data_IF_167703246962
#
_entry.id   IF_167703246962
#
_cell.length_a   1.000
_cell.length_b   1.000
_cell.length_c   1.000
_cell.angle_alpha   90.00
_cell.angle_beta   90.00
_cell.angle_gamma   90.00
#
_symmetry.space_group_name_H-M   'P 1'
#
loop_
_entity.id
_entity.type
_entity.pdbx_description
1 polymer ?
#
# COMPACT_ATOMS: atom_id res chain seq x y z
N UNK A 1 -43.41 25.40 2.96
CA UNK A 1 -42.22 27.05 1.63
C UNK A 1 -40.80 26.61 1.72
N UNK A 2 -40.29 26.52 3.42
CA UNK A 2 -39.30 26.05 3.33
C UNK A 2 -38.54 24.81 3.14
N UNK A 3 -39.35 23.98 3.25
CA UNK A 3 -38.70 22.54 2.82
C UNK A 3 -38.95 22.27 0.98
N UNK A 4 -39.96 22.72 0.27
CA UNK A 4 -40.38 22.70 -0.89
C UNK A 4 -39.33 23.63 -1.87
N UNK A 5 -39.12 25.01 -1.36
CA UNK A 5 -37.96 25.19 -1.94
C UNK A 5 -36.84 24.39 -1.90
N UNK A 6 -36.32 24.23 -0.86
CA UNK A 6 -35.45 22.94 -0.89
C UNK A 6 -35.59 21.78 -1.78
N UNK A 7 -36.62 21.19 -1.91
CA UNK A 7 -36.55 20.60 -2.97
C UNK A 7 -36.52 20.53 -3.76
N UNK A 8 -37.26 21.67 -4.44
CA UNK A 8 -36.73 22.46 -5.88
C UNK A 8 -35.28 22.90 -5.64
N UNK A 9 -34.78 23.27 -5.18
CA UNK A 9 -33.33 23.36 -5.01
C UNK A 9 -32.34 21.86 -5.90
N UNK A 10 -32.67 20.93 -4.79
CA UNK A 10 -32.21 19.58 -4.76
C UNK A 10 -32.35 18.98 -6.43
N UNK A 11 -34.03 19.08 -6.94
CA UNK A 11 -34.06 19.32 -8.03
C UNK A 11 -33.57 19.36 -9.57
N UNK A 12 -33.47 20.69 -9.33
CA UNK A 12 -32.73 21.47 -10.55
C UNK A 12 -31.46 20.87 -10.33
N UNK A 13 -30.28 21.14 -9.46
CA UNK A 13 -29.50 20.73 -8.84
C UNK A 13 -29.07 18.99 -9.64
N UNK A 14 -30.04 18.67 -9.68
CA UNK A 14 -29.84 16.97 -9.93
C UNK A 14 -29.80 17.01 -11.37
N UNK A 15 -30.87 18.16 -11.95
CA UNK A 15 -30.82 17.97 -13.61
C UNK A 15 -29.45 18.96 -14.20
N UNK A 16 -29.08 19.54 -13.40
CA UNK A 16 -27.88 20.68 -14.43
C UNK A 16 -26.32 20.31 -13.45
N UNK A 17 -26.05 19.49 -12.36
CA UNK A 17 -24.90 19.14 -12.29
C UNK A 17 -24.96 17.86 -12.15
N UNK A 18 -23.99 17.16 -13.49
CA UNK A 18 -24.02 16.14 -13.60
C UNK A 18 -22.90 14.87 -12.14
N UNK A 19 -22.19 15.59 -11.52
CA UNK A 19 -21.72 15.43 -10.34
C UNK A 19 -22.67 15.27 -9.14
N UNK A 20 -23.43 15.81 -8.86
CA UNK A 20 -24.50 15.78 -7.95
C UNK A 20 -25.20 14.61 -8.22
N UNK A 21 -25.57 14.46 -9.66
CA UNK A 21 -26.56 13.12 -10.30
C UNK A 21 -25.71 12.42 -9.98
N UNK A 22 -24.60 11.94 -10.80
CA UNK A 22 -23.81 10.58 -9.85
C UNK A 22 -23.55 10.40 -8.08
N UNK A 23 -23.41 11.39 -7.69
CA UNK A 23 -23.64 10.85 -6.27
C UNK A 23 -25.46 10.48 -5.74
N UNK A 24 -25.80 11.01 -6.25
CA UNK A 24 -27.36 11.28 -5.58
C UNK A 24 -28.05 9.55 -6.59
N UNK A 25 -27.62 8.97 -7.93
CA UNK A 25 -27.54 7.97 -8.49
C UNK A 25 -26.52 6.73 -7.87
N UNK A 26 -25.22 6.86 -7.24
CA UNK A 26 -24.68 5.80 -6.61
C UNK A 26 -25.16 5.83 -5.42
N UNK A 27 -25.56 6.61 -4.87
CA UNK A 27 -26.45 6.38 -3.18
C UNK A 27 -27.34 5.48 -3.48
N UNK A 28 -27.96 5.74 -4.67
CA UNK A 28 -29.99 4.60 -4.37
C UNK A 28 -28.75 2.78 -5.43
N UNK A 29 -27.97 2.40 -5.19
CA UNK A 29 -27.00 1.78 -6.33
C UNK A 29 -27.17 1.38 -7.57
N UNK A 30 -28.01 2.85 -8.10
CA UNK A 30 -27.87 2.80 -9.87
C UNK A 30 -26.42 2.67 -10.65
N UNK A 31 -25.60 2.69 -10.23
CA UNK A 31 -23.87 2.44 -10.62
C UNK A 31 -23.17 1.77 -10.06
N UNK A 32 -24.09 0.50 -9.50
CA UNK A 32 -23.05 -0.62 -8.84
C UNK A 32 -22.62 -1.39 -9.52
N UNK A 33 -23.36 -1.65 -10.71
CA UNK A 33 -22.68 -2.25 -12.46
C UNK A 33 -21.41 -1.38 -13.12
N UNK A 34 -21.11 -0.24 -12.27
CA UNK A 34 -19.54 0.68 -13.29
C UNK A 34 -18.28 -0.45 -12.83
N UNK A 35 -17.77 -0.45 -13.60
CA UNK A 35 -16.43 -0.79 -13.43
C UNK A 35 -15.54 0.04 -11.97
N UNK A 36 -15.03 -0.71 -11.02
CA UNK A 36 -14.78 -0.17 -9.97
C UNK A 36 -13.83 1.44 -10.28
N UNK A 37 -12.83 1.21 -11.34
CA UNK A 37 -12.00 2.38 -11.73
C UNK A 37 -12.89 3.38 -12.33
N UNK A 38 -14.17 3.54 -13.05
CA UNK A 38 -14.58 4.50 -13.66
C UNK A 38 -14.94 4.96 -12.64
N UNK A 39 -16.15 4.22 -11.41
CA UNK A 39 -16.64 4.34 -10.34
C UNK A 39 -16.22 5.74 -9.30
N UNK A 40 -14.72 5.01 -9.10
CA UNK A 40 -13.87 5.79 -8.37
C UNK A 40 -13.46 7.42 -8.84
N UNK A 41 -13.10 7.04 -9.92
CA UNK A 41 -12.43 8.65 -10.52
C UNK A 41 -13.78 9.69 -10.92
N UNK A 42 -14.83 9.13 -11.03
CA UNK A 42 -16.43 9.87 -10.92
C UNK A 42 -16.57 10.43 -9.28
N UNK A 43 -16.67 9.42 -8.49
CA UNK A 43 -17.02 9.52 -7.26
C UNK A 43 -15.98 10.62 -6.62
N UNK A 44 -14.85 10.42 -7.20
CA UNK A 44 -13.63 11.20 -6.57
C UNK A 44 -13.50 12.80 -7.02
N UNK A 45 -13.67 13.05 -8.30
CA UNK A 45 -14.27 14.50 -8.88
C UNK A 45 -15.71 14.72 -8.34
N UNK A 46 -16.52 13.92 -7.77
CA UNK A 46 -17.54 14.20 -7.83
C UNK A 46 -17.39 14.82 -6.02
N UNK A 47 -16.43 14.68 -5.22
CA UNK A 47 -15.95 14.81 -3.71
C UNK A 47 -15.35 15.85 -3.53
N UNK A 48 -14.32 15.90 -4.61
CA UNK A 48 -13.14 16.31 -4.02
C UNK A 48 -12.85 17.62 -4.55
N UNK A 49 -13.68 17.55 -5.73
CA UNK A 49 -13.75 18.83 -7.04
C UNK A 49 -12.13 18.96 -7.47
N UNK A 50 -11.76 17.66 -7.87
CA UNK A 50 -10.46 17.46 -8.76
C UNK A 50 -10.80 16.11 -9.17
N UNK A 51 -9.66 15.87 -10.73
CA UNK A 51 -9.41 14.43 -11.31
C UNK A 51 -8.93 13.45 -10.30
N UNK A 52 -8.49 12.48 -10.05
CA UNK A 52 -8.27 10.94 -9.56
C UNK A 52 -7.15 10.34 -10.53
N UNK A 53 -5.67 11.03 -9.91
CA UNK A 53 -4.64 10.55 -10.77
C UNK A 53 -4.53 9.05 -10.24
N UNK A 54 -4.40 8.05 -10.47
CA UNK A 54 -4.15 6.76 -10.88
C UNK A 54 -2.94 5.96 -11.16
N UNK A 55 -2.46 6.80 -12.14
CA UNK A 55 -1.20 6.50 -12.88
C UNK A 55 0.36 7.38 -11.96
N UNK A 56 -0.01 8.08 -11.07
CA UNK A 56 1.44 8.78 -10.14
C UNK A 56 0.35 9.13 -9.33
N UNK A 57 -0.56 8.50 -8.16
CA UNK A 57 -1.46 8.83 -6.97
C UNK A 57 0.04 9.68 -6.39
N UNK A 58 -0.45 10.95 -5.64
CA UNK A 58 0.62 11.84 -4.50
C UNK A 58 0.05 11.67 -3.30
N UNK A 59 -1.23 11.98 -3.27
CA UNK A 59 -1.96 12.46 -2.10
C UNK A 59 -2.30 11.44 -1.02
N UNK A 60 -2.97 11.25 -0.08
CA UNK A 60 -3.70 10.32 0.63
C UNK A 60 -4.20 9.63 0.47
N UNK A 61 -5.88 10.82 -0.17
CA UNK A 61 -6.72 10.30 -0.39
C UNK A 61 -6.62 9.56 -1.85
N UNK A 62 -5.31 9.69 -2.85
CA UNK A 62 -5.63 9.61 -4.09
C UNK A 62 -4.81 8.07 -4.19
N UNK A 63 -3.92 7.63 -2.86
CA UNK A 63 -3.17 6.71 -2.62
C UNK A 63 -4.20 5.61 -1.99
N UNK A 64 -4.99 6.21 -1.26
CA UNK A 64 -6.55 5.53 -1.21
C UNK A 64 -7.62 4.71 -2.10
N UNK A 65 -7.30 5.25 -2.54
CA UNK A 65 -8.29 5.19 -4.00
C UNK A 65 -7.30 3.99 -4.74
N UNK A 66 -6.17 4.28 -5.03
CA UNK A 66 -5.31 3.24 -5.73
C UNK A 66 -5.24 1.81 -4.77
N UNK A 67 -5.10 1.95 -4.08
CA UNK A 67 -5.41 0.97 -3.12
C UNK A 67 -6.64 0.00 -3.32
N UNK A 68 -7.73 0.36 -3.06
CA UNK A 68 -9.02 0.12 -3.75
C UNK A 68 -8.91 -0.83 -4.80
N UNK A 69 -8.23 -0.41 -5.86
CA UNK A 69 -8.05 -1.50 -6.83
C UNK A 69 -7.21 -2.36 -7.16
N UNK A 70 -6.11 -2.41 -6.55
CA UNK A 70 -4.80 -3.20 -7.07
C UNK A 70 -3.87 -3.58 -5.47
N UNK A 71 -4.20 -3.19 -4.14
CA UNK A 71 -3.63 -3.77 -3.03
C UNK A 71 -5.17 -4.37 -2.11
N UNK A 72 -5.43 -6.10 -3.26
CA UNK A 72 -6.43 -6.61 -2.65
C UNK A 72 -5.69 -7.98 -2.66
N UNK A 73 -5.32 -8.45 -0.96
CA UNK A 73 -5.00 -9.73 -0.94
C UNK A 73 -6.52 -9.72 0.00
N UNK A 74 -6.95 -11.50 0.00
CA UNK A 74 -8.03 -12.32 0.61
C UNK A 74 -8.15 -12.03 2.33
N UNK A 75 -6.80 -12.09 2.83
CA UNK A 75 -6.76 -11.53 4.47
C UNK A 75 -7.36 -10.19 4.85
N UNK A 76 -7.73 -9.21 3.71
CA UNK A 76 -8.10 -8.33 4.13
C UNK A 76 -9.22 -8.29 4.63
N UNK A 77 -10.36 -9.04 3.55
CA UNK A 77 -11.83 -9.38 4.45
C UNK A 77 -12.19 -9.83 5.23
N UNK A 78 -11.27 -10.85 6.20
CA UNK A 78 -11.34 -11.72 7.37
C UNK A 78 -10.87 -9.90 8.17
N UNK A 79 -9.86 -9.08 8.05
CA UNK A 79 -9.50 -8.20 8.81
C UNK A 79 -10.59 -7.33 9.13
N UNK A 80 -11.43 -7.33 8.35
CA UNK A 80 -12.26 -5.91 8.73
C UNK A 80 -13.78 -6.20 8.57
N UNK A 81 -13.72 -7.93 8.93
CA UNK A 81 -15.11 -9.20 9.70
C UNK A 81 -14.78 -8.69 10.80
N UNK A 82 -15.83 -7.64 11.75
CA UNK A 82 -15.95 -7.61 12.80
C UNK A 82 -15.51 -8.70 13.91
N UNK A 83 -16.23 -9.87 13.86
CA UNK A 83 -16.09 -11.49 13.83
C UNK A 83 -14.78 -11.86 13.49
N UNK A 84 -14.45 -12.21 12.44
CA UNK A 84 -13.36 -13.02 12.09
C UNK A 84 -12.09 -12.31 12.05
N UNK A 85 -11.86 -10.82 12.18
CA UNK A 85 -10.63 -10.28 12.92
C UNK A 85 -10.55 -10.43 14.17
N UNK A 86 -11.31 -10.87 14.99
CA UNK A 86 -11.04 -10.71 16.23
C UNK A 86 -10.04 -11.92 16.89
N UNK A 87 -9.90 -13.04 15.84
CA UNK A 87 -9.51 -14.37 15.87
C UNK A 87 -8.06 -14.30 15.37
N UNK A 88 -7.69 -13.48 13.84
CA UNK A 88 -6.94 -12.84 13.49
C UNK A 88 -6.04 -11.93 14.33
N UNK A 89 -6.41 -11.25 14.85
CA UNK A 89 -5.39 -9.75 15.99
C UNK A 89 -5.35 -10.86 17.11
N UNK A 90 -6.38 -11.33 17.72
CA UNK A 90 -5.92 -12.45 18.69
C UNK A 90 -4.26 -13.00 18.33
N UNK A 91 -4.33 -13.57 17.11
CA UNK A 91 -3.45 -14.66 17.01
C UNK A 91 -1.88 -13.99 16.57
N UNK A 92 -2.06 -12.78 16.68
CA UNK A 92 -0.88 -11.89 16.23
C UNK A 92 -0.29 -10.71 18.12
N UNK A 93 -1.63 -10.78 18.76
CA UNK A 93 -1.22 -9.57 19.79
C UNK A 93 -1.63 -10.44 20.34
N UNK A 94 -2.61 -11.47 21.11
CA UNK A 94 -3.00 -12.28 22.06
C UNK A 94 -4.65 -11.73 22.44
N UNK A 95 -5.56 -12.86 22.74
CA UNK A 95 -6.53 -12.77 23.48
C UNK A 95 -7.08 -11.97 24.65
N UNK A 96 -6.14 -11.01 25.45
CA UNK A 96 -6.36 -10.49 26.42
C UNK A 96 -6.65 -9.23 25.96
N UNK A 97 -6.56 -8.85 24.76
CA UNK A 97 -6.63 -7.63 24.00
C UNK A 97 -7.84 -7.60 23.52
N UNK A 98 -8.70 -8.91 23.05
CA UNK A 98 -10.04 -8.47 22.61
C UNK A 98 -11.32 -8.49 22.91
N UNK A 99 -12.22 -7.75 22.74
CA UNK A 99 -13.24 -7.51 23.74
C UNK A 99 -14.24 -8.90 23.58
N UNK A 100 -14.84 -9.17 24.95
CA UNK A 100 -15.50 -10.37 24.85
C UNK A 100 -16.81 -10.55 23.79
N UNK A 101 -16.71 -11.27 22.87
CA UNK A 101 -18.12 -11.89 22.27
C UNK A 101 -19.20 -12.76 22.97
N UNK A 102 -20.17 -11.70 23.16
CA UNK A 102 -21.44 -12.48 23.74
C UNK A 102 -22.32 -13.37 22.92
N UNK A 103 -22.49 -13.46 21.72
CA UNK A 103 -22.61 -14.09 20.41
C UNK A 103 -22.80 -13.74 19.16
N UNK A 104 -23.30 -14.58 18.57
CA UNK A 104 -22.98 -14.48 17.23
C UNK A 104 -24.01 -14.90 16.23
N UNK A 105 -25.20 -14.50 15.01
CA UNK A 105 -26.33 -14.89 14.51
C UNK A 105 -26.31 -14.13 13.04
N UNK A 106 -26.95 -14.98 12.77
CA UNK A 106 -27.04 -14.83 10.79
C UNK A 106 -28.57 -14.15 10.59
N UNK A 107 -29.04 -14.36 11.27
CA UNK A 107 -30.92 -13.28 11.71
C UNK A 107 -30.75 -12.98 12.72
N UNK A 108 -31.73 -11.62 13.44
CA UNK A 108 -31.91 -10.62 14.19
C UNK A 108 -32.99 -11.78 14.84
N UNK A 109 -33.61 -12.11 14.49
CA UNK A 109 -35.13 -13.08 14.89
C UNK A 109 -34.12 -14.44 16.15
N UNK A 110 -32.81 -14.56 15.46
CA UNK A 110 -31.97 -15.97 16.29
C UNK A 110 -31.61 -15.12 17.77
N UNK A 111 -31.41 -14.03 17.89
CA UNK A 111 -31.33 -13.25 19.28
C UNK A 111 -32.12 -13.82 20.24
N UNK A 112 -31.41 -14.82 21.16
CA UNK A 112 -31.86 -14.38 22.53
C UNK A 112 -31.68 -13.29 23.33
N UNK A 113 -32.05 -12.42 23.33
CA UNK A 113 -32.65 -10.95 24.43
C UNK A 113 -31.84 -11.74 25.78
N UNK A 114 -32.40 -12.53 26.55
CA UNK A 114 -32.85 -12.92 27.62
C UNK A 114 -31.40 -13.60 28.14
N UNK A 115 -30.74 -14.36 27.41
CA UNK A 115 -29.27 -14.75 27.54
C UNK A 115 -28.05 -13.90 27.71
N UNK A 116 -28.54 -12.33 26.78
CA UNK A 116 -27.32 -11.49 26.85
C UNK A 116 -27.85 -10.16 28.53
N UNK A 117 -26.47 -10.09 28.47
CA UNK A 117 -26.72 -9.17 29.68
C UNK A 117 -27.33 -7.82 29.87
N UNK A 118 -27.34 -7.64 30.93
CA UNK A 118 -28.26 -5.94 30.89
C UNK A 118 -27.61 -4.93 30.17
N UNK A 119 -26.54 -4.97 29.54
CA UNK A 119 -25.55 -4.15 28.99
C UNK A 119 -24.92 -5.05 27.67
N UNK A 120 -24.86 -4.49 26.37
CA UNK A 120 -24.29 -5.13 25.07
C UNK A 120 -24.42 -4.22 24.26
N UNK A 121 -23.59 -4.25 23.15
CA UNK A 121 -23.37 -3.68 21.98
C UNK A 121 -23.84 -4.84 20.92
N UNK A 122 -24.99 -4.58 20.39
CA UNK A 122 -25.01 -5.53 18.98
C UNK A 122 -24.52 -4.43 17.56
N UNK A 123 -23.81 -5.81 16.98
CA UNK A 123 -22.68 -5.08 15.39
C UNK A 123 -23.34 -5.69 14.46
N UNK A 124 -23.42 -5.24 13.04
CA UNK A 124 -23.17 -5.96 12.05
C UNK A 124 -21.80 -5.97 11.39
N UNK A 125 -21.46 -7.55 11.19
CA UNK A 125 -20.14 -8.00 10.58
C UNK A 125 -19.24 -7.35 9.70
N UNK A 126 -19.83 -6.59 8.84
CA UNK A 126 -19.79 -6.33 7.17
C UNK A 126 -19.66 -4.73 6.84
N UNK A 127 -20.21 -3.86 8.08
CA UNK A 127 -20.79 -2.68 7.33
C UNK A 127 -20.26 -1.25 8.67
N UNK A 128 -20.36 -0.31 8.55
CA UNK A 128 -20.21 0.81 9.30
C UNK A 128 -21.77 0.77 9.47
N UNK A 129 -22.27 1.35 10.84
CA UNK A 129 -23.53 1.86 11.47
C UNK A 129 -24.43 0.88 11.81
N UNK A 130 -23.86 -0.36 11.55
CA UNK A 130 -25.03 -1.52 11.63
C UNK A 130 -24.83 -1.97 13.14
N UNK A 131 -25.22 -0.60 14.04
CA UNK A 131 -24.74 -0.61 15.55
C UNK A 131 -25.99 -0.37 16.55
N UNK A 132 -26.32 -0.89 17.23
CA UNK A 132 -27.41 -1.12 18.66
C UNK A 132 -26.63 -0.84 19.97
N UNK A 133 -26.62 0.29 20.64
CA UNK A 133 -25.90 0.48 22.18
C UNK A 133 -27.20 0.08 22.80
N UNK A 134 -27.17 -1.04 23.43
CA UNK A 134 -27.72 -1.30 24.87
C UNK A 134 -27.13 -0.94 26.07
N UNK A 135 -27.38 0.11 26.66
CA UNK A 135 -27.25 0.46 28.25
C UNK A 135 -28.06 -0.12 29.71
N UNK A 136 -28.97 -0.07 28.97
CA UNK A 136 -29.88 -1.12 29.97
C UNK A 136 -31.18 -1.65 29.51
N UNK A 137 -30.99 -2.91 29.09
CA UNK A 137 -32.19 -3.79 28.29
C UNK A 137 -34.10 -3.83 28.76
N UNK A 138 -33.95 -3.15 29.90
CA UNK A 138 -35.41 -2.82 30.01
C UNK A 138 -35.72 -1.82 28.98
N UNK A 139 -35.17 -0.96 28.51
CA UNK A 139 -35.50 0.12 27.71
C UNK A 139 -34.96 0.09 26.57
N UNK A 140 -34.80 -0.81 26.01
CA UNK A 140 -34.33 -1.67 24.50
C UNK A 140 -35.22 -1.30 24.10
N UNK A 141 -35.42 -0.82 22.81
CA UNK A 141 -36.96 -0.69 21.54
C UNK A 141 -36.05 -1.72 20.56
N UNK A 142 -36.59 -3.21 21.15
CA UNK A 142 -36.28 -4.28 20.13
C UNK A 142 -36.61 -3.99 18.63
N UNK A 143 -38.07 -3.82 18.68
CA UNK A 143 -38.54 -3.05 17.60
C UNK A 143 -37.49 -2.54 16.43
N UNK A 144 -37.26 -0.97 16.78
CA UNK A 144 -36.22 -0.10 15.90
C UNK A 144 -34.73 -0.92 16.03
N UNK A 145 -34.29 -1.81 17.05
CA UNK A 145 -33.25 -2.42 16.71
C UNK A 145 -33.28 -3.41 15.46
N UNK A 146 -34.21 -3.93 15.41
CA UNK A 146 -34.69 -5.01 14.57
C UNK A 146 -34.44 -4.41 13.14
N UNK A 147 -34.97 -3.14 13.26
CA UNK A 147 -35.16 -2.49 11.69
C UNK A 147 -33.95 -2.10 10.97
N UNK A 148 -33.09 -1.57 12.43
CA UNK A 148 -31.67 -1.12 11.79
C UNK A 148 -31.08 -2.28 11.56
N UNK A 149 -30.90 -3.11 12.28
CA UNK A 149 -29.93 -4.27 11.96
C UNK A 149 -30.32 -4.65 10.41
N UNK A 150 -31.58 -5.27 10.52
CA UNK A 150 -31.98 -5.78 9.39
C UNK A 150 -32.16 -4.83 7.91
N UNK A 151 -32.10 -3.94 8.23
CA UNK A 151 -31.60 -3.01 6.80
C UNK A 151 -29.65 -2.61 6.74
N UNK A 152 -29.42 -3.30 7.75
CA UNK A 152 -27.46 -3.25 7.24
C UNK A 152 -27.77 -4.62 7.18
N UNK A 153 -28.27 -5.81 7.13
CA UNK A 153 -27.57 -6.67 6.68
C UNK A 153 -28.05 -7.18 5.32
N UNK A 154 -28.89 -6.12 4.77
CA UNK A 154 -28.92 -6.55 3.49
C UNK A 154 -27.62 -5.67 2.61
N UNK A 155 -27.49 -4.68 2.99
CA UNK A 155 -26.73 -3.89 2.27
C UNK A 155 -25.22 -4.46 2.25
N UNK A 156 -24.80 -4.50 0.85
CA UNK A 156 -23.28 -4.88 1.00
C UNK A 156 -22.40 -3.69 0.82
N UNK A 157 -21.90 -3.29 1.91
CA UNK A 157 -20.97 -2.17 2.61
C UNK A 157 -19.80 -1.67 1.44
N UNK A 158 -19.43 -2.78 0.10
CA UNK A 158 -18.78 -2.45 -0.74
C UNK A 158 -19.21 -1.33 -1.85
N UNK A 159 -20.32 -1.25 -2.27
CA UNK A 159 -20.67 -0.37 -3.02
C UNK A 159 -21.01 1.21 -2.99
N UNK A 160 -20.91 1.14 -1.06
CA UNK A 160 -20.73 2.60 -0.54
C UNK A 160 -19.73 3.63 -1.06
N UNK A 161 -18.28 2.54 -1.35
CA UNK A 161 -17.00 3.42 -1.79
C UNK A 161 -15.96 2.45 -2.42
N UNK A 162 -16.78 1.44 -2.96
CA UNK A 162 -15.50 0.51 -3.46
C UNK A 162 -14.30 0.02 -2.65
N UNK A 163 -14.94 -0.32 -1.17
CA UNK A 163 -14.23 -0.84 -0.43
C UNK A 163 -13.65 -2.29 -0.37
N UNK A 164 -12.59 -2.51 -1.05
CA UNK A 164 -12.82 -4.10 -1.46
C UNK A 164 -12.69 -4.97 -0.65
N UNK A 165 -12.53 -4.79 0.67
CA UNK A 165 -12.04 -5.90 1.67
C UNK A 165 -13.62 -6.57 2.05
N UNK A 166 -14.56 -5.43 2.28
CA UNK A 166 -15.82 -5.67 2.86
C UNK A 166 -16.86 -6.52 1.91
N UNK A 167 -16.04 -6.90 0.17
CA UNK A 167 -17.28 -7.48 -0.76
C UNK A 167 -17.63 -8.17 -0.54
N UNK A 168 -16.76 -9.33 0.23
CA UNK A 168 -17.20 -10.66 0.63
C UNK A 168 -17.55 -11.31 1.97
N UNK A 169 -17.48 -10.44 2.77
CA UNK A 169 -17.55 -10.36 4.00
C UNK A 169 -19.27 -11.04 4.17
N UNK A 170 -18.92 -11.97 4.66
CA UNK A 170 -20.63 -12.68 5.51
C UNK A 170 -21.21 -12.00 6.14
N UNK A 171 -22.40 -11.76 5.86
CA UNK A 171 -23.11 -10.26 6.91
C UNK A 171 -23.36 -11.04 8.15
N UNK A 172 -23.22 -10.92 9.22
CA UNK A 172 -23.88 -11.41 10.53
C UNK A 172 -23.75 -10.12 11.81
N UNK A 173 -24.50 -10.84 12.98
CA UNK A 173 -24.75 -10.12 13.71
C UNK A 173 -23.94 -10.19 14.90
N UNK A 174 -23.01 -9.60 15.52
CA UNK A 174 -22.53 -10.12 16.44
C UNK A 174 -22.54 -9.61 17.46
N UNK A 175 -23.02 -9.73 19.50
CA UNK A 175 -22.78 -9.19 20.65
C UNK A 175 -21.79 -9.25 21.15
N UNK A 176 -21.47 -8.16 21.72
CA UNK A 176 -20.19 -7.44 22.18
C UNK A 176 -20.25 -7.06 23.53
N UNK A 177 -19.34 -7.78 24.77
CA UNK A 177 -19.83 -6.65 25.85
C UNK A 177 -19.60 -5.04 26.20
N UNK A 178 -20.27 -4.73 26.63
CA UNK A 178 -20.25 -3.06 26.62
C UNK A 178 -19.55 -2.59 27.38
N UNK A 179 -18.51 -1.53 27.09
CA UNK A 179 -17.26 -0.79 27.70
C UNK A 179 -17.95 0.81 27.55
N UNK A 180 -16.87 0.87 28.85
CA UNK A 180 -17.30 2.48 29.16
C UNK A 180 -15.92 2.57 30.00
N UNK A 181 -15.35 3.89 29.88
CA UNK A 181 -14.18 4.13 30.67
C UNK A 181 -15.02 5.51 31.89
N UNK A 182 -14.69 4.74 32.86
CA UNK A 182 -15.76 5.26 34.15
C UNK A 182 -14.97 6.71 34.34
N UNK A 183 -13.70 6.78 33.97
CA UNK A 183 -13.13 7.93 34.31
C UNK A 183 -13.71 8.96 33.64
N UNK A 184 -13.56 9.26 32.04
CA UNK A 184 -14.05 10.08 31.29
C UNK A 184 -15.88 10.04 30.97
N UNK A 185 -16.51 8.89 31.32
CA UNK A 185 -17.91 8.55 31.01
C UNK A 185 -17.72 8.61 29.25
N UNK A 186 -17.03 8.84 28.54
CA UNK A 186 -16.71 8.23 27.17
C UNK A 186 -15.54 7.10 26.79
N UNK A 187 -15.73 5.91 25.66
CA UNK A 187 -15.15 5.27 25.34
C UNK A 187 -14.45 5.74 24.15
N UNK A 188 -12.98 6.47 25.16
CA UNK A 188 -11.96 6.97 23.92
C UNK A 188 -11.23 6.18 22.64
N UNK A 189 -11.63 6.49 21.55
CA UNK A 189 -10.97 5.72 20.41
C UNK A 189 -9.91 5.88 20.19
N UNK A 190 -8.26 5.54 20.71
CA UNK A 190 -7.11 5.91 20.19
C UNK A 190 -6.69 5.00 19.14
N UNK A 191 -6.89 6.00 17.60
CA UNK A 191 -6.58 5.11 16.54
C UNK A 191 -4.78 5.71 15.83
N UNK A 192 -4.73 4.17 15.25
CA UNK A 192 -3.15 4.54 15.23
C UNK A 192 -2.96 4.47 13.59
N UNK A 193 -2.11 5.25 12.76
CA UNK A 193 -2.42 5.34 11.62
C UNK A 193 -0.86 4.60 11.03
N UNK A 194 -0.79 3.56 10.36
CA UNK A 194 0.67 2.93 10.35
C UNK A 194 0.04 2.57 9.30
N UNK A 195 1.80 2.99 8.63
CA UNK A 195 2.84 3.43 7.15
C UNK A 195 3.66 1.88 6.75
N UNK A 196 3.30 0.96 6.19
CA UNK A 196 4.65 -0.36 6.25
C UNK A 196 4.87 -0.72 7.44
N UNK A 197 3.83 -0.88 8.52
CA UNK A 197 4.17 -1.26 9.65
C UNK A 197 4.78 -0.50 10.77
N UNK A 198 4.69 0.65 10.34
CA UNK A 198 5.27 1.79 11.26
C UNK A 198 4.39 3.04 11.94
N UNK A 199 4.11 2.82 12.88
CA UNK A 199 2.80 3.94 13.94
C UNK A 199 3.46 5.46 13.45
N UNK A 200 3.05 6.40 12.99
CA UNK A 200 3.60 7.90 12.78
C UNK A 200 2.75 8.69 13.66
N UNK A 201 1.85 8.33 13.57
CA UNK A 201 0.65 9.36 14.64
C UNK A 201 -0.96 8.43 14.27
N UNK A 202 -1.27 9.17 15.72
CA UNK A 202 -2.36 8.56 16.44
C UNK A 202 -4.06 9.87 16.11
N UNK A 203 -5.09 9.54 16.88
CA UNK A 203 -6.08 10.54 16.59
C UNK A 203 -6.81 9.98 17.45
N UNK A 204 -7.20 10.56 18.43
CA UNK A 204 -8.21 10.69 19.36
C UNK A 204 -9.26 11.59 19.34
N UNK A 205 -10.60 10.62 19.10
CA UNK A 205 -11.74 10.99 19.51
C UNK A 205 -12.69 11.51 20.62
N UNK A 206 -13.00 12.40 20.88
CA UNK A 206 -13.88 13.01 21.96
C UNK A 206 -14.78 13.76 21.63
N UNK A 207 -15.54 13.80 23.16
CA UNK A 207 -17.34 15.07 22.91
C UNK A 207 -18.15 14.47 21.66
N UNK A 208 -18.08 12.96 21.26
CA UNK A 208 -18.80 12.18 20.19
C UNK A 208 -20.15 12.17 20.20
N UNK A 209 -20.97 12.73 21.56
CA UNK A 209 -21.87 12.70 21.75
C UNK A 209 -22.79 14.05 22.02
N UNK A 210 -21.89 15.17 21.71
CA UNK A 210 -22.45 16.38 22.05
C UNK A 210 -21.87 17.19 20.69
N UNK A 211 -20.78 17.24 20.13
CA UNK A 211 -20.06 18.00 19.34
C UNK A 211 -18.79 17.62 19.05
N UNK A 212 -18.60 16.07 18.19
CA UNK A 212 -17.90 15.40 17.54
C UNK A 212 -16.40 15.94 17.10
N UNK A 213 -15.00 15.91 18.27
CA UNK A 213 -14.34 16.91 17.73
C UNK A 213 -13.05 15.41 17.81
N UNK A 214 -11.86 15.66 17.20
CA UNK A 214 -10.60 15.13 17.05
C UNK A 214 -9.38 15.80 16.81
N UNK A 215 -7.90 15.31 17.87
CA UNK A 215 -6.87 15.72 17.62
C UNK A 215 -5.88 14.90 17.24
N UNK A 216 -4.97 15.11 15.94
CA UNK A 216 -3.72 14.02 15.85
C UNK A 216 -3.09 14.51 16.83
N UNK A 217 -2.10 13.45 17.18
CA UNK A 217 -1.16 13.44 17.74
C UNK A 217 0.40 12.90 17.32
N UNK A 218 1.93 13.28 17.35
CA UNK A 218 2.83 12.38 16.85
C UNK A 218 3.39 11.71 17.84
N UNK A 219 3.98 10.48 17.70
CA UNK A 219 4.53 9.51 18.43
C UNK A 219 4.74 9.99 19.68
N UNK A 220 5.04 11.08 20.25
CA UNK A 220 5.83 11.66 21.58
C UNK A 220 4.36 12.78 21.98
N UNK A 221 3.66 11.90 21.11
CA UNK A 221 1.72 12.75 21.97
C UNK A 221 1.94 14.24 21.56
N UNK A 222 2.69 15.22 20.81
CA UNK A 222 2.49 16.60 20.46
C UNK A 222 1.37 16.47 19.76
N UNK A 223 0.59 17.43 20.06
CA UNK A 223 -0.62 17.67 18.60
C UNK A 223 -0.10 18.19 17.24
N UNK A 224 -0.55 17.62 16.26
CA UNK A 224 -0.19 18.12 15.11
C UNK A 224 -1.22 19.18 14.36
N UNK A 225 -0.78 20.19 13.94
CA UNK A 225 -1.04 21.17 13.05
C UNK A 225 -1.63 20.75 12.14
N UNK A 226 -3.18 19.57 11.71
CA UNK A 226 -3.62 19.18 11.41
C UNK A 226 -5.29 18.48 11.56
N UNK A 227 -6.16 18.46 11.05
CA UNK A 227 -7.00 17.78 11.47
C UNK A 227 -7.86 17.08 10.31
N UNK A 228 -9.12 16.36 10.74
CA UNK A 228 -10.43 16.21 9.55
C UNK A 228 -11.60 17.47 9.61
N UNK A 229 -11.35 17.96 9.06
CA UNK A 229 -13.17 19.07 8.60
C UNK A 229 -13.83 18.86 9.27
N UNK A 230 -14.41 17.32 9.02
CA UNK A 230 -15.60 16.47 9.82
C UNK A 230 -15.76 16.59 11.46
N UNK A 231 -14.56 16.49 12.05
CA UNK A 231 -14.01 16.68 13.12
C UNK A 231 -12.94 17.74 13.55
N UNK A 232 -13.65 19.20 13.64
CA UNK A 232 -12.50 20.15 13.74
C UNK A 232 -11.42 19.65 14.82
N UNK A 233 -10.32 20.30 14.89
CA UNK A 233 -9.18 19.77 16.07
C UNK A 233 -9.73 21.01 17.30
N UNK A 234 -9.25 20.45 18.52
CA UNK A 234 -9.34 21.53 20.16
C UNK A 234 -8.06 21.09 20.39
N UNK A 235 -6.83 22.20 19.79
CA UNK A 235 -5.66 22.20 20.17
C UNK A 235 -5.69 22.26 21.55
N UNK A 236 -6.11 23.22 21.82
CA UNK A 236 -6.25 23.60 23.56
C UNK A 236 -6.74 22.82 24.10
N UNK A 237 -7.60 21.48 23.25
CA UNK A 237 -8.58 20.00 24.63
C UNK A 237 -7.73 19.57 25.45
N UNK A 238 -6.63 19.80 26.70
CA UNK A 238 -6.30 19.11 27.46
C UNK A 238 -6.88 17.83 27.38
N UNK A 239 -6.13 16.03 26.70
CA UNK A 239 -6.71 14.99 26.92
C UNK A 239 -5.71 14.43 27.49
N UNK A 240 -5.72 13.71 28.89
CA UNK A 240 -5.48 13.02 29.87
C UNK A 240 -5.07 11.18 28.67
N UNK A 241 -3.77 11.25 28.38
CA UNK A 241 -3.03 10.33 27.15
C UNK A 241 -2.79 9.10 28.56
N UNK A 242 -2.99 7.97 28.16
CA UNK A 242 -3.00 6.70 29.03
C UNK A 242 -1.41 6.35 28.50
N UNK A 243 -1.16 5.99 30.11
CA UNK A 243 0.34 5.28 29.76
C UNK A 243 0.54 3.96 29.37
N UNK A 244 -0.70 3.37 28.89
CA UNK A 244 -0.58 2.57 27.41
C UNK A 244 -0.29 2.83 26.46
N UNK A 245 -0.28 4.20 26.00
CA UNK A 245 -0.31 4.59 24.27
C UNK A 245 0.97 4.06 24.04
N UNK A 246 2.50 3.85 24.57
CA UNK A 246 3.50 3.00 23.70
C UNK A 246 2.78 1.60 23.29
N UNK A 247 2.43 1.13 24.25
CA UNK A 247 2.24 -0.71 24.09
C UNK A 247 1.04 -0.34 22.64
N UNK A 248 -0.27 0.45 23.23
CA UNK A 248 -0.91 0.64 21.84
C UNK A 248 -0.02 0.64 20.08
N UNK A 249 0.47 1.83 20.20
CA UNK A 249 1.37 1.97 19.29
C UNK A 249 2.00 0.19 18.55
N UNK A 250 2.94 -0.55 19.64
CA UNK A 250 3.58 -1.38 19.32
C UNK A 250 2.48 -2.29 18.35
N UNK A 251 1.52 -2.84 19.21
CA UNK A 251 0.45 -3.45 18.70
C UNK A 251 -0.21 -3.34 17.67
N UNK A 252 -0.52 -1.74 17.38
CA UNK A 252 -0.92 -1.41 16.18
C UNK A 252 0.72 -1.52 14.90
N UNK A 253 1.44 -1.69 14.87
CA UNK A 253 2.71 -1.79 14.45
C UNK A 253 3.05 -3.44 13.75
N UNK A 254 2.73 -4.43 14.93
CA UNK A 254 2.41 -5.71 14.50
C UNK A 254 1.43 -6.06 13.70
N UNK A 255 0.28 -5.66 13.93
CA UNK A 255 -1.09 -6.14 13.04
C UNK A 255 -1.16 -5.18 11.39
N UNK A 256 -0.37 -4.18 11.52
CA UNK A 256 0.34 -3.72 10.27
C UNK A 256 1.01 -4.14 9.21
N UNK A 257 2.42 -4.94 9.71
CA UNK A 257 3.04 -5.56 8.82
C UNK A 257 2.95 -5.42 7.20
N UNK A 258 3.87 -5.51 6.88
CA UNK A 258 3.89 -5.03 5.20
C UNK A 258 2.28 -5.25 4.46
N UNK A 259 1.61 -3.97 5.62
CA UNK A 259 0.43 -3.19 4.60
C UNK A 259 0.92 -1.70 4.41
N UNK A 260 0.58 -1.15 3.14
CA UNK A 260 1.03 -0.21 2.52
C UNK A 260 0.34 1.37 3.79
N UNK A 261 -1.24 1.28 4.31
CA UNK A 261 -1.53 1.80 5.37
C UNK A 261 -2.57 1.02 5.55
N UNK A 262 -2.50 0.72 7.23
CA UNK A 262 -3.66 0.31 8.15
C UNK A 262 -3.97 1.49 9.33
N UNK A 263 -5.16 1.76 9.50
CA UNK A 263 -5.28 2.13 10.67
C UNK A 263 -6.13 1.29 11.87
N UNK A 264 -5.17 0.97 12.91
CA UNK A 264 -5.67 0.29 13.94
C UNK A 264 -6.20 1.05 15.10
N UNK A 265 -7.67 0.54 16.04
CA UNK A 265 -7.84 0.88 16.63
C UNK A 265 -8.20 0.68 18.13
N UNK A 266 -7.57 1.27 18.84
CA UNK A 266 -7.69 0.44 20.72
C UNK A 266 -8.43 1.24 21.38
N UNK A 267 -9.69 0.56 22.45
CA UNK A 267 -9.99 1.55 23.62
C UNK A 267 -9.03 1.49 24.70
N UNK A 268 -8.84 2.01 25.91
CA UNK A 268 -8.51 1.79 26.71
C UNK A 268 -9.57 1.72 28.01
N UNK A 269 -9.72 1.03 28.63
CA UNK A 269 -10.72 0.93 29.79
C UNK A 269 -10.30 0.22 31.18
N UNK A 270 -9.90 1.27 32.20
CA UNK A 270 -9.14 1.45 33.55
C UNK A 270 -8.12 1.06 33.06
N UNK A 271 -6.92 1.78 32.02
CA UNK A 271 -5.84 0.79 32.10
C UNK A 271 -5.77 -0.43 31.41
N UNK A 272 -6.63 -1.15 31.11
CA UNK A 272 -6.48 -2.30 29.80
C UNK A 272 -6.99 -2.06 28.78
N UNK A 273 -5.93 -2.18 27.39
CA UNK A 273 -6.31 -1.93 26.05
C UNK A 273 -7.02 -3.10 25.48
N UNK A 274 -8.06 -2.44 24.86
CA UNK A 274 -8.54 -3.47 23.55
C UNK A 274 -8.78 -3.32 22.29
N UNK A 275 -8.96 -4.17 21.64
CA UNK A 275 -8.75 -4.22 20.08
C UNK A 275 -10.12 -3.58 19.72
N UNK A 276 -10.34 -2.22 18.74
CA UNK A 276 -11.44 -1.96 18.29
C UNK A 276 -11.83 -2.33 16.80
N UNK A 277 -10.84 -1.59 15.93
CA UNK A 277 -10.96 -1.93 14.43
C UNK A 277 -10.07 -1.75 13.58
N UNK A 278 -9.85 -2.47 12.35
CA UNK A 278 -9.01 -2.30 11.69
C UNK A 278 -9.60 -1.59 10.36
N UNK A 279 -9.23 -0.53 9.96
CA UNK A 279 -9.44 0.13 8.69
C UNK A 279 -8.45 0.34 7.84
N UNK A 280 -8.94 -0.10 6.41
CA UNK A 280 -7.57 0.11 5.57
C UNK A 280 -7.89 1.44 4.76
N UNK A 281 -9.01 2.38 4.91
CA UNK A 281 -9.80 3.23 3.92
C UNK A 281 -10.14 4.23 4.80
N UNK A 282 -9.17 5.22 5.42
CA UNK A 282 -9.95 6.31 5.77
C UNK A 282 -10.98 6.92 5.19
N UNK A 283 -12.02 7.19 6.10
CA UNK A 283 -13.50 7.89 5.69
C UNK A 283 -13.12 7.60 3.84
N UNK A 284 -13.01 6.64 3.65
CA UNK A 284 -13.38 5.62 2.30
C UNK A 284 -12.09 6.78 1.05
N UNK A 285 -11.46 7.16 1.43
CA UNK A 285 -10.06 7.87 0.81
C UNK A 285 -10.72 9.06 0.26
N UNK A 286 -11.69 10.26 1.15
CA UNK A 286 -12.52 11.14 0.66
C UNK A 286 -12.41 12.03 1.99
N UNK A 287 -11.24 11.93 2.40
CA UNK A 287 -10.68 13.41 3.26
C UNK A 287 -10.37 14.35 3.40
N UNK A 288 -12.02 15.45 3.70
CA UNK A 288 -11.12 17.02 4.16
C UNK A 288 -9.89 17.22 5.25
N UNK A 289 -8.94 17.83 4.68
CA UNK A 289 -7.95 18.05 6.14
C UNK A 289 -7.91 19.59 6.14
N UNK A 290 -7.80 20.42 7.43
CA UNK A 290 -8.24 21.82 7.92
C UNK A 290 -6.53 22.32 7.65
N UNK A 291 -5.68 21.51 6.76
CA UNK A 291 -4.40 22.23 6.41
C UNK A 291 -4.50 21.20 4.45
N UNK A 292 -4.52 22.70 4.04
CA UNK A 292 -4.26 21.43 2.15
C UNK A 292 -2.92 20.71 2.42
N UNK A 293 -2.10 21.02 3.05
CA UNK A 293 -0.66 19.98 2.80
C UNK A 293 -1.10 18.39 3.28
N UNK A 294 -1.76 18.39 4.45
CA UNK A 294 -1.68 17.36 5.39
C UNK A 294 -2.12 16.09 4.25
N UNK A 295 -2.66 16.41 3.35
CA UNK A 295 -3.06 14.72 2.17
C UNK A 295 -2.05 14.85 1.66
N UNK A 296 -0.80 15.97 1.53
CA UNK A 296 0.06 15.75 0.53
C UNK A 296 1.26 14.86 1.27
N UNK A 297 1.61 15.38 2.66
CA UNK A 297 2.57 14.84 3.53
C UNK A 297 2.03 13.29 3.86
N UNK A 298 0.77 13.30 4.60
CA UNK A 298 0.15 11.56 4.40
C UNK A 298 0.35 10.74 3.67
N UNK A 299 0.65 11.48 2.56
CA UNK A 299 0.33 10.54 1.11
C UNK A 299 2.14 9.91 0.41
N UNK A 300 3.13 11.05 1.57
CA UNK A 300 4.97 10.94 1.33
C UNK A 300 4.79 9.38 2.32
N UNK A 301 4.42 9.39 3.35
CA UNK A 301 4.27 7.78 4.29
C UNK A 301 4.05 6.95 3.77
N UNK A 302 2.67 6.73 2.51
CA UNK A 302 2.52 5.62 2.07
C UNK A 302 3.33 5.47 1.09
N UNK A 303 3.87 4.11 0.72
CA UNK A 303 4.41 3.13 -0.20
C UNK A 303 3.56 2.35 -0.61
N UNK A 304 3.32 2.67 -1.15
CA UNK A 304 2.41 1.42 -2.22
C UNK A 304 3.01 0.69 -2.55
N UNK A 305 2.44 -0.90 -3.03
CA UNK A 305 2.83 -2.01 -3.50
C UNK A 305 3.25 -1.78 -5.21
N UNK A 306 4.36 -2.52 -5.65
CA UNK A 306 4.80 -1.91 -6.85
C UNK A 306 3.50 -2.42 -7.50
N UNK A 307 2.68 -1.66 -8.52
CA UNK A 307 1.29 -1.92 -8.95
C UNK A 307 0.65 -1.45 -9.80
N UNK A 308 1.58 -1.13 -10.80
CA UNK A 308 1.16 -1.71 -12.04
C UNK A 308 1.02 -3.31 -11.93
N UNK A 309 0.38 -3.89 -12.81
CA UNK A 309 0.57 -5.70 -12.89
C UNK A 309 1.93 -5.97 -13.22
N UNK A 310 2.93 -5.78 -12.48
CA UNK A 310 4.27 -5.85 -12.95
C UNK A 310 4.73 -7.10 -12.33
N UNK A 311 4.11 -8.16 -12.17
CA UNK A 311 4.49 -9.30 -11.47
C UNK A 311 5.58 -9.85 -12.08
N UNK A 312 7.10 -9.14 -11.25
CA UNK A 312 8.32 -9.67 -11.36
C UNK A 312 8.34 -11.26 -11.26
N UNK A 313 8.73 -11.73 -12.27
CA UNK A 313 9.11 -13.08 -11.99
C UNK A 313 9.94 -13.30 -10.46
N UNK A 314 10.27 -14.39 -9.64
CA UNK A 314 10.89 -15.14 -8.98
C UNK A 314 11.57 -16.34 -8.98
N UNK A 315 12.93 -16.26 -9.84
CA UNK A 315 13.39 -17.22 -9.98
C UNK A 315 14.16 -17.93 -8.66
N UNK A 316 13.50 -18.72 -8.18
CA UNK A 316 14.03 -19.44 -7.06
C UNK A 316 15.11 -20.69 -7.62
N UNK A 317 16.04 -20.21 -7.30
CA UNK A 317 17.22 -21.01 -7.83
C UNK A 317 17.90 -21.97 -6.24
N UNK A 318 18.50 -22.91 -6.41
CA UNK A 318 18.84 -23.74 -4.82
C UNK A 318 19.72 -22.84 -4.16
N UNK A 319 20.48 -21.66 -4.63
CA UNK A 319 20.75 -21.03 -3.57
C UNK A 319 20.84 -19.27 -3.49
N UNK A 320 20.28 -19.20 -4.32
CA UNK A 320 19.66 -17.48 -5.14
C UNK A 320 18.29 -17.38 -5.51
N UNK A 321 17.80 -15.98 -4.96
CA UNK A 321 16.89 -15.49 -5.10
C UNK A 321 16.94 -14.22 -5.73
N UNK A 322 16.44 -14.23 -7.29
CA UNK A 322 16.35 -13.04 -8.27
C UNK A 322 15.45 -12.91 -8.29
N UNK A 323 14.41 -11.47 -8.07
CA UNK A 323 13.51 -10.59 -8.37
C UNK A 323 13.74 -9.87 -9.27
N UNK A 324 12.96 -10.34 -10.34
CA UNK A 324 12.75 -8.92 -11.56
C UNK A 324 11.87 -8.19 -11.57
N UNK A 325 12.21 -6.53 -11.76
CA UNK A 325 11.28 -5.38 -11.41
C UNK A 325 11.28 -5.26 -13.02
N UNK A 326 9.54 -4.92 -13.69
CA UNK A 326 9.86 -4.65 -15.34
C UNK A 326 9.74 -3.20 -14.85
N UNK A 327 10.63 -2.64 -15.75
CA UNK A 327 10.75 -0.84 -16.55
C UNK A 327 10.66 0.36 -15.53
N UNK A 328 11.69 0.59 -15.15
CA UNK A 328 11.84 2.17 -14.83
C UNK A 328 10.99 2.78 -15.84
N UNK A 329 10.46 4.27 -15.61
CA UNK A 329 9.87 4.95 -17.26
C UNK A 329 11.31 6.19 -17.23
N UNK A 330 12.14 6.02 -18.01
CA UNK A 330 13.17 6.86 -18.80
C UNK A 330 12.28 8.40 -18.24
N UNK A 331 13.53 9.57 -17.52
CA UNK A 331 13.91 10.44 -17.17
C UNK A 331 15.62 10.66 -18.22
N UNK A 332 15.00 11.64 -19.02
CA UNK A 332 16.13 12.66 -19.84
C UNK A 332 17.74 12.84 -19.46
N UNK A 333 18.09 11.11 -20.72
CA UNK A 333 19.33 11.15 -21.42
C UNK A 333 19.00 9.85 -22.30
N UNK A 334 19.93 9.45 -23.08
CA UNK A 334 20.14 8.20 -23.92
C UNK A 334 20.00 6.67 -22.59
N UNK A 335 19.50 6.14 -22.68
CA UNK A 335 19.74 4.65 -21.61
C UNK A 335 21.16 4.55 -21.89
N UNK A 336 21.83 4.21 -21.21
CA UNK A 336 23.10 3.73 -21.29
C UNK A 336 23.47 2.10 -21.10
N UNK A 337 23.59 1.44 -21.85
CA UNK A 337 23.81 -0.01 -21.13
C UNK A 337 25.24 -0.14 -20.99
N UNK A 338 25.08 -1.06 -19.88
CA UNK A 338 26.61 -1.33 -19.61
C UNK A 338 27.00 -3.03 -19.53
N UNK A 339 27.59 -3.21 -20.14
CA UNK A 339 27.82 -4.83 -20.45
C UNK A 339 29.17 -5.35 -19.88
N UNK A 340 29.29 -5.73 -18.65
CA UNK A 340 30.16 -6.71 -17.75
C UNK A 340 30.90 -7.82 -18.46
N UNK A 341 31.77 -7.39 -18.47
CA UNK A 341 32.64 -8.87 -19.38
C UNK A 341 33.33 -9.57 -17.52
N UNK A 342 32.61 -10.88 -17.70
CA UNK A 342 33.30 -11.06 -16.20
C UNK A 342 33.86 -12.70 -16.95
N UNK A 343 34.87 -13.07 -15.90
CA UNK A 343 35.92 -14.47 -16.18
C UNK A 343 36.09 -15.18 -14.96
N UNK A 344 35.42 -16.31 -14.60
CA UNK A 344 35.92 -17.20 -13.76
C UNK A 344 35.11 -15.96 -11.93
N UNK A 345 33.81 -15.38 -12.45
CA UNK A 345 33.59 -14.96 -11.42
C UNK A 345 34.37 -12.81 -11.43
N UNK A 346 35.32 -12.60 -11.50
CA UNK A 346 36.30 -11.79 -11.99
C UNK A 346 35.70 -10.81 -13.21
N UNK A 347 35.22 -9.40 -12.78
CA UNK A 347 34.90 -8.25 -13.76
C UNK A 347 36.31 -8.04 -14.60
N UNK A 348 36.91 -7.90 -16.03
CA UNK A 348 37.94 -7.57 -16.57
C UNK A 348 37.18 -6.78 -17.49
N UNK A 349 36.32 -6.07 -18.30
CA UNK A 349 35.97 -4.91 -19.11
C UNK A 349 34.45 -4.89 -19.12
N UNK A 350 34.46 -3.64 -19.34
CA UNK A 350 32.74 -3.18 -19.40
C UNK A 350 32.70 -2.45 -20.86
N UNK A 351 31.88 -2.79 -21.96
CA UNK A 351 31.34 -2.31 -22.80
C UNK A 351 30.32 -1.34 -22.33
N UNK A 352 30.17 0.05 -22.95
CA UNK A 352 29.34 1.07 -22.57
C UNK A 352 28.48 1.56 -24.18
N UNK A 353 27.11 0.93 -24.43
CA UNK A 353 26.47 1.69 -25.68
C UNK A 353 25.94 2.41 -25.52
N UNK A 354 26.31 3.49 -26.18
CA UNK A 354 25.61 4.79 -26.16
C UNK A 354 25.05 4.88 -28.08
N UNK A 355 24.05 6.06 -27.94
CA UNK A 355 23.06 6.56 -29.23
C UNK A 355 22.67 5.15 -29.49
N UNK A 356 21.88 4.72 -28.74
CA UNK A 356 20.91 3.45 -29.16
C UNK A 356 20.21 3.95 -29.95
N UNK A 357 19.86 3.46 -31.39
CA UNK A 357 17.93 4.36 -31.92
C UNK A 357 18.68 5.55 -32.69
N UNK A 358 19.84 6.00 -32.21
CA UNK A 358 20.22 7.20 -32.84
C UNK A 358 19.73 7.39 -34.34
N UNK A 359 20.24 8.51 -35.13
CA UNK A 359 20.20 8.27 -36.68
C UNK A 359 21.26 7.56 -37.18
N UNK A 360 22.23 8.21 -35.86
CA UNK A 360 24.24 7.61 -36.03
C UNK A 360 24.24 6.44 -36.50
N UNK A 361 23.17 5.52 -35.58
CA UNK A 361 23.47 4.25 -34.82
C UNK A 361 24.05 3.82 -33.68
N UNK A 362 23.91 2.47 -33.23
CA UNK A 362 24.76 2.86 -31.90
C UNK A 362 26.49 2.57 -32.09
N UNK A 363 26.63 3.50 -30.86
CA UNK A 363 28.30 3.31 -30.37
C UNK A 363 28.51 2.49 -29.38
N UNK A 364 29.75 2.02 -28.83
CA UNK A 364 30.22 1.37 -28.07
C UNK A 364 31.70 1.86 -27.35
N UNK A 365 31.95 1.87 -26.57
CA UNK A 365 33.18 2.32 -25.91
C UNK A 365 33.61 1.01 -24.74
N UNK A 366 35.14 0.98 -24.57
CA UNK A 366 35.47 -0.09 -23.82
C UNK A 366 35.90 0.21 -22.77
N UNK A 367 36.44 -0.32 -21.46
CA UNK A 367 36.53 0.25 -20.18
C UNK A 367 36.77 -1.17 -19.35
N UNK A 368 38.14 -0.79 -18.81
CA UNK A 368 39.27 -2.16 -17.72
C UNK A 368 37.92 -1.82 -16.42
N UNK A 369 38.54 -2.64 -16.04
CA UNK A 369 38.18 -2.27 -14.39
C UNK A 369 38.24 -1.14 -13.72
N UNK A 370 39.32 -0.46 -13.75
CA UNK A 370 39.42 0.70 -13.62
C UNK A 370 39.48 1.90 -14.15
N UNK A 371 38.38 1.76 -15.21
CA UNK A 371 37.77 2.53 -15.97
C UNK A 371 38.70 3.68 -16.83
N UNK A 372 40.15 2.77 -17.55
CA UNK A 372 40.75 2.98 -18.63
C UNK A 372 39.75 2.70 -19.99
N UNK A 373 40.21 3.90 -21.14
CA UNK A 373 39.67 3.06 -22.34
C UNK A 373 40.83 2.14 -22.72
N UNK A 374 39.74 0.95 -23.62
CA UNK A 374 40.34 0.05 -24.29
C UNK A 374 40.57 -0.01 -25.56
N UNK A 375 41.26 0.62 -26.51
CA UNK A 375 41.27 0.84 -27.86
C UNK A 375 41.15 -0.21 -28.70
N UNK A 376 39.89 -0.87 -28.91
CA UNK A 376 39.58 -1.75 -29.92
C UNK A 376 38.09 -1.98 -30.23
N UNK A 377 37.75 -2.36 -31.25
CA UNK A 377 36.16 -2.48 -31.74
C UNK A 377 36.06 -3.84 -31.88
N UNK A 378 34.42 -3.97 -31.41
CA UNK A 378 33.79 -5.41 -31.63
C UNK A 378 32.70 -4.83 -31.94
N UNK A 379 32.28 -4.66 -33.54
CA UNK A 379 30.98 -4.45 -33.99
C UNK A 379 30.31 -3.04 -34.39
N UNK A 380 30.80 -2.67 -33.30
CA UNK A 380 30.54 -0.83 -33.25
C UNK A 380 31.57 0.21 -33.51
N UNK A 381 31.51 1.40 -34.06
CA UNK A 381 32.04 2.76 -33.82
C UNK A 381 31.94 3.01 -32.31
N UNK A 382 32.85 3.47 -31.90
CA UNK A 382 33.15 4.49 -30.56
C UNK A 382 32.09 5.75 -30.53
N UNK A 383 32.09 6.22 -29.44
CA UNK A 383 31.33 7.57 -29.42
C UNK A 383 32.33 8.73 -29.81
N UNK A 384 31.65 9.72 -30.63
CA UNK A 384 32.88 11.21 -30.57
C UNK A 384 33.22 11.86 -29.32
N UNK A 385 32.59 11.45 -28.14
CA UNK A 385 32.82 11.88 -26.69
C UNK A 385 32.77 10.56 -25.92
N UNK A 386 33.76 9.80 -25.25
CA UNK A 386 33.80 8.75 -24.76
C UNK A 386 32.72 9.12 -23.03
N UNK A 387 32.05 7.62 -22.97
CA UNK A 387 31.34 8.15 -21.87
C UNK A 387 31.93 8.45 -20.12
N UNK A 388 31.05 9.22 -19.39
CA UNK A 388 32.07 9.46 -18.25
C UNK A 388 31.57 8.24 -17.62
N UNK A 389 32.43 7.56 -16.45
CA UNK A 389 32.45 6.80 -15.56
C UNK A 389 30.83 6.96 -14.72
N UNK A 390 30.41 6.28 -14.44
CA UNK A 390 28.79 6.68 -13.13
C UNK A 390 29.31 6.28 -11.89
N UNK A 391 28.91 7.53 -10.90
CA UNK A 391 28.70 7.24 -9.46
C UNK A 391 28.91 6.32 -8.88
N UNK A 392 28.03 5.46 -9.59
CA UNK A 392 28.17 3.99 -8.89
C UNK A 392 28.89 2.54 -9.49
N UNK A 393 29.39 2.78 -10.33
CA UNK A 393 30.61 2.19 -11.12
C UNK A 393 31.07 1.19 -10.31
N UNK A 394 31.37 1.54 -8.95
CA UNK A 394 31.79 0.15 -8.45
C UNK A 394 30.61 -0.81 -7.20
N UNK A 395 29.92 -0.12 -7.24
CA UNK A 395 28.51 -0.89 -7.12
C UNK A 395 28.34 -2.06 -8.14
N UNK A 396 27.95 -1.42 -9.24
CA UNK A 396 27.65 -2.12 -10.88
C UNK A 396 28.90 -3.40 -10.71
N UNK A 397 30.06 -3.15 -10.47
CA UNK A 397 31.29 -4.30 -10.57
C UNK A 397 30.92 -5.38 -9.56
N UNK A 398 30.77 -5.38 -8.41
CA UNK A 398 30.39 -5.90 -7.42
C UNK A 398 29.02 -7.12 -7.84
N UNK A 399 27.85 -5.75 -8.28
CA UNK A 399 26.95 -7.08 -8.92
C UNK A 399 27.33 -7.72 -9.62
N UNK A 400 28.29 -7.39 -10.91
CA UNK A 400 28.73 -8.34 -12.08
C UNK A 400 29.54 -9.42 -11.62
N UNK A 401 30.51 -9.07 -10.82
CA UNK A 401 31.12 -10.55 -9.95
C UNK A 401 30.05 -11.34 -9.41
N UNK A 402 29.32 -10.82 -8.27
CA UNK A 402 28.30 -11.79 -7.78
C UNK A 402 27.54 -12.43 -8.75
N UNK A 403 27.02 -11.88 -9.74
CA UNK A 403 26.43 -12.74 -10.65
C UNK A 403 27.38 -13.86 -11.49
N UNK A 404 28.46 -13.79 -11.54
CA UNK A 404 29.29 -14.84 -12.43
C UNK A 404 30.18 -15.56 -11.40
N UNK A 405 29.75 -15.70 -10.31
CA UNK A 405 30.48 -16.52 -9.80
C UNK A 405 30.60 -18.48 -10.04
N UNK A 406 31.37 -18.96 -10.36
CA UNK A 406 31.15 -19.84 -10.89
C UNK A 406 30.88 -20.27 -12.14
N UNK A 407 30.99 -19.12 -13.12
CA UNK A 407 30.88 -19.12 -14.73
C UNK A 407 32.04 -18.92 -15.07
N UNK A 408 32.81 -19.75 -16.49
CA UNK A 408 33.87 -19.64 -16.83
C UNK A 408 34.03 -18.10 -17.50
N UNK A 409 32.90 -17.65 -17.98
CA UNK A 409 32.46 -16.57 -18.82
C UNK A 409 31.14 -15.91 -18.80
N UNK A 410 30.64 -15.23 -18.47
CA UNK A 410 29.09 -14.05 -18.52
C UNK A 410 29.73 -12.99 -18.63
N UNK A 411 29.23 -12.44 -19.80
CA UNK A 411 28.03 -10.66 -20.35
C UNK A 411 27.22 -10.62 -19.59
N UNK A 412 27.52 -9.68 -17.83
CA UNK A 412 26.33 -8.95 -17.54
C UNK A 412 25.84 -7.73 -17.83
N UNK A 413 24.74 -7.74 -18.25
CA UNK A 413 24.50 -6.48 -19.05
C UNK A 413 23.74 -5.64 -17.59
N UNK A 414 23.67 -4.48 -17.13
CA UNK A 414 23.00 -3.34 -16.06
C UNK A 414 23.20 -2.68 -16.93
N UNK A 415 21.86 -1.47 -15.86
CA UNK A 415 21.29 -0.01 -16.78
C UNK A 415 21.91 0.73 -14.88
N UNK A 416 22.29 1.90 -15.45
CA UNK A 416 22.22 2.84 -14.55
C UNK A 416 21.25 4.20 -14.93
N UNK A 417 20.21 4.22 -14.28
CA UNK A 417 19.30 5.06 -14.52
C UNK A 417 19.32 5.98 -12.93
N UNK A 418 19.54 7.01 -12.91
CA UNK A 418 19.63 8.50 -12.20
C UNK A 418 20.14 7.42 -10.72
N UNK A 419 21.03 6.79 -10.92
CA UNK A 419 22.17 6.51 -9.68
C UNK A 419 21.47 4.82 -9.21
N UNK A 420 20.66 4.47 -9.81
CA UNK A 420 19.52 3.33 -9.40
C UNK A 420 19.86 2.42 -10.94
N UNK A 421 20.57 1.24 -10.25
CA UNK A 421 20.92 0.14 -11.44
C UNK A 421 19.70 -0.88 -11.30
N UNK A 422 19.59 -1.03 -12.50
CA UNK A 422 18.80 -2.56 -13.21
C UNK A 422 19.41 -3.55 -13.78
N UNK A 423 19.03 -4.53 -13.57
CA UNK A 423 19.33 -5.42 -14.36
C UNK A 423 19.25 -5.75 -15.84
N UNK A 424 19.75 -6.40 -16.60
CA UNK A 424 19.42 -6.58 -18.31
C UNK A 424 19.27 -8.13 -18.69
N UNK A 425 20.41 -8.37 -18.85
CA UNK A 425 20.50 -10.32 -18.69
C UNK A 425 21.85 -9.96 -18.76
N UNK A 426 22.08 -12.08 -18.80
CA UNK A 426 23.34 -13.04 -18.64
C UNK A 426 23.28 -13.56 -20.11
N UNK A 427 24.47 -12.64 -20.75
CA UNK A 427 25.01 -13.58 -21.82
C UNK A 427 26.12 -14.28 -22.42
N UNK A 428 25.87 -15.40 -22.25
CA UNK A 428 26.96 -16.71 -22.42
C UNK A 428 27.53 -16.17 -23.73
N UNK A 429 27.58 -16.21 -25.11
CA UNK A 429 28.20 -16.26 -26.18
C UNK A 429 28.03 -15.26 -26.67
N UNK A 430 28.48 -13.71 -26.46
CA UNK A 430 28.74 -12.81 -27.21
C UNK A 430 28.59 -12.89 -29.04
N UNK A 431 28.02 -12.04 -29.72
CA UNK A 431 28.00 -12.70 -31.03
C UNK A 431 28.10 -14.15 -31.64
N UNK A 432 27.14 -14.90 -30.99
CA UNK A 432 27.26 -16.46 -31.23
C UNK A 432 29.12 -16.35 -31.21
N UNK A 433 30.18 -15.82 -30.75
CA UNK A 433 31.54 -16.01 -31.28
C UNK A 433 31.87 -15.70 -32.49
N UNK A 434 31.23 -15.00 -33.25
CA UNK A 434 31.26 -14.77 -34.66
C UNK A 434 31.60 -13.46 -34.86
N UNK A 435 31.31 -12.40 -34.30
CA UNK A 435 32.12 -10.80 -34.08
C UNK A 435 33.19 -10.69 -34.45
N UNK A 436 33.88 -9.96 -35.31
CA UNK A 436 35.27 -9.21 -35.30
C UNK A 436 35.75 -8.79 -34.32
N UNK A 437 36.87 -8.56 -33.38
CA UNK A 437 37.46 -7.73 -33.02
C UNK A 437 38.90 -7.24 -33.60
N UNK A 438 39.01 -5.73 -33.44
CA UNK A 438 40.06 -5.34 -34.08
C UNK A 438 40.23 -3.96 -33.29
N UNK A 439 41.64 -4.06 -33.23
CA UNK A 439 42.61 -5.00 -34.09
C UNK A 439 42.96 -6.25 -33.37
N UNK A 440 43.47 -7.22 -34.27
CA UNK A 440 43.19 -8.99 -33.69
C UNK A 440 44.02 -9.29 -32.59
N UNK A 441 44.79 -8.57 -32.20
CA UNK A 441 45.77 -8.30 -30.60
C UNK A 441 44.37 -8.99 -29.68
N UNK A 442 43.40 -7.85 -29.69
CA UNK A 442 42.09 -7.97 -28.65
C UNK A 442 41.50 -9.36 -28.42
N UNK A 443 41.49 -9.81 -29.48
CA UNK A 443 40.71 -11.85 -29.80
C UNK A 443 41.47 -12.44 -29.59
N UNK A 444 42.84 -11.84 -29.19
CA UNK A 444 43.41 -13.57 -28.60
C UNK A 444 43.95 -13.04 -27.25
N UNK A 445 43.96 -11.34 -26.69
CA UNK A 445 44.31 -11.07 -25.18
C UNK A 445 42.58 -11.45 -24.22
N UNK A 446 41.48 -10.87 -24.76
CA UNK A 446 40.54 -11.14 -24.21
C UNK A 446 40.03 -12.70 -23.79
N UNK A 447 40.45 -13.51 -25.43
CA UNK A 447 40.72 -15.30 -24.98
C UNK A 447 41.65 -15.98 -23.77
N UNK A 448 42.73 -15.28 -23.84
CA UNK A 448 43.17 -15.87 -22.80
C UNK A 448 42.74 -15.57 -21.09
N UNK A 449 41.38 -14.85 -21.07
CA UNK A 449 41.13 -14.85 -19.40
C UNK A 449 40.14 -15.74 -19.35
N UNK A 450 39.62 -16.31 -20.32
CA UNK A 450 38.76 -17.91 -20.14
C UNK A 450 39.67 -18.98 -20.12
N UNK A 451 39.26 -19.63 -19.07
CA UNK A 451 40.35 -20.56 -18.57
C UNK A 451 39.65 -22.07 -18.83
N UNK A 452 40.11 -22.67 -20.11
CA UNK A 452 39.14 -23.69 -20.66
C UNK A 452 39.65 -25.35 -19.70
N UNK A 453 40.71 -25.04 -18.84
CA UNK A 453 41.33 -26.11 -17.92
C UNK A 453 40.44 -26.99 -18.16
N UNK A 454 40.90 -28.26 -18.25
CA UNK A 454 39.73 -29.69 -18.40
C UNK A 454 39.63 -30.45 -16.78
N UNK A 455 38.41 -29.96 -16.17
CA UNK A 455 37.87 -30.38 -14.70
C UNK A 455 36.64 -30.37 -14.53
N UNK A 456 36.00 -29.46 -15.50
CA UNK A 456 34.38 -29.10 -14.67
C UNK A 456 33.44 -30.07 -15.59
N UNK A 457 33.76 -30.83 -16.98
CA UNK A 457 32.17 -31.30 -17.22
C UNK A 457 30.97 -31.63 -16.10
N UNK A 458 30.81 -30.36 -14.93
CA UNK A 458 29.88 -30.10 -14.67
C UNK A 458 28.31 -30.34 -14.59
N UNK A 459 28.32 -31.79 -14.80
CA UNK A 459 26.76 -32.40 -14.26
C UNK A 459 25.93 -31.35 -13.49
N UNK A 460 25.44 -30.51 -13.59
CA UNK A 460 24.50 -30.02 -12.53
C UNK A 460 24.04 -30.98 -11.42
N UNK A 461 23.97 -30.98 -10.64
CA UNK A 461 23.63 -32.24 -9.64
C UNK A 461 22.07 -30.94 -9.50
N UNK A 462 20.63 -31.75 -10.21
CA UNK A 462 19.60 -31.31 -9.73
C UNK A 462 19.05 -30.98 -8.18
#
# INVERSE_FOLDING_TARGET
MKKLSHLIGRGVKYLTDEDYRFLVNSGKGLCDSMPDEEYLKRMFKAKMGRELDLENPQTFNEKLQWMKIHDRKSIYTTMVDKYAAKKYVADIIGEQYIIPTLGVWDRFEDIDFNALPNQFVLKCTHDSGGLVICKDKSNLDIAAAKEKINRSLKRNFYYSGREWPYKDVKPRIIAEKYMEDTGSQELRDYKFFCFGGQARCYKVDFDRFIEHHANYYDMESHILDFGESAFLPVPGKELSIPKEIDQMAKLAENLSQDIPFLRADFYDVEGKIYFGELTFYLASGFVFFTKENADLKLGEWIRLPDSSGRGGIILILTEVIVWFHPNAKRLGSGLKDYKFYCFDGEMKMVMINSDRKSAGGTRADYFDRQFNYLDFTWGYRHADTPPRKPENFECMIKLAEQLSVGLKHVRVDLYNCDGQIYFGELTFFDGSGFDRIDPIEWDYEIGKWINLSEGDTGQMKV
#
